data_IF_270396247025
#
_entry.id   IF_270396247025
#
_cell.length_a   1.000
_cell.length_b   1.000
_cell.length_c   1.000
_cell.angle_alpha   90.00
_cell.angle_beta   90.00
_cell.angle_gamma   90.00
#
_symmetry.space_group_name_H-M   'P 1'
#
loop_
_entity.id
_entity.type
_entity.pdbx_description
1 polymer ?
#
# COMPACT_ATOMS: atom_id res chain seq x y z
N UNK A 1 3.95 20.71 5.73
CA UNK A 1 4.49 19.12 5.51
C UNK A 1 4.70 18.60 7.05
N UNK A 2 3.69 17.67 7.64
CA UNK A 2 3.90 17.15 8.88
C UNK A 2 4.68 15.85 9.01
N UNK A 3 6.08 15.61 9.68
CA UNK A 3 6.23 14.36 9.56
C UNK A 3 5.91 14.15 11.36
N UNK A 4 4.97 13.07 11.18
CA UNK A 4 4.81 12.73 12.27
C UNK A 4 5.94 10.72 12.41
N UNK A 5 6.30 10.91 13.75
CA UNK A 5 7.42 9.91 13.87
C UNK A 5 5.99 8.85 14.42
N UNK A 6 5.98 7.60 13.84
CA UNK A 6 5.41 6.51 14.85
C UNK A 6 6.28 6.13 15.75
N UNK A 7 5.69 5.94 16.98
CA UNK A 7 6.16 5.25 17.90
C UNK A 7 6.99 3.67 17.29
N UNK A 8 7.52 3.27 18.03
CA UNK A 8 9.03 2.65 17.45
C UNK A 8 8.60 0.91 17.81
N UNK A 9 7.67 0.16 16.89
CA UNK A 9 7.84 -0.77 16.95
C UNK A 9 9.23 -1.62 17.32
N UNK A 10 9.40 -2.38 18.61
CA UNK A 10 10.39 -3.06 18.81
C UNK A 10 10.53 -4.22 17.85
N UNK A 11 11.78 -4.36 17.36
CA UNK A 11 12.53 -5.35 15.78
C UNK A 11 12.12 -6.55 16.42
N UNK A 12 10.56 -7.12 16.11
CA UNK A 12 9.84 -8.25 16.23
C UNK A 12 10.89 -8.87 14.38
N UNK A 13 10.82 -10.60 14.85
CA UNK A 13 11.22 -11.44 13.61
C UNK A 13 10.33 -11.72 13.23
N UNK A 14 9.00 -10.94 13.29
CA UNK A 14 7.82 -11.19 12.59
C UNK A 14 6.85 -9.89 13.14
N UNK A 15 6.04 -9.47 11.53
CA UNK A 15 5.16 -8.09 12.43
C UNK A 15 3.79 -9.10 11.81
N UNK A 16 3.12 -8.44 13.25
CA UNK A 16 1.69 -8.48 13.41
C UNK A 16 0.70 -8.12 12.47
N UNK A 17 -0.15 -8.49 12.19
CA UNK A 17 -1.37 -8.01 11.21
C UNK A 17 -3.00 -8.16 11.62
N UNK A 18 -3.60 -7.08 11.82
CA UNK A 18 -4.97 -7.19 11.68
C UNK A 18 -5.47 -8.04 11.13
N UNK A 19 -6.81 -8.05 11.05
CA UNK A 19 -8.24 -9.17 10.26
C UNK A 19 -7.61 -8.55 8.86
N UNK A 20 -8.20 -7.30 8.51
CA UNK A 20 -7.88 -6.66 7.07
C UNK A 20 -6.78 -7.03 6.14
N UNK A 21 -5.65 -6.58 7.49
CA UNK A 21 -4.44 -6.92 6.40
C UNK A 21 -4.23 -7.68 6.38
N UNK A 22 -4.63 -9.30 7.17
CA UNK A 22 -4.43 -10.06 6.79
C UNK A 22 -4.99 -10.66 5.84
N UNK A 23 -6.37 -10.36 5.20
CA UNK A 23 -7.26 -10.97 4.24
C UNK A 23 -6.63 -10.31 2.95
N UNK A 24 -6.00 -9.26 3.00
CA UNK A 24 -5.37 -8.40 2.06
C UNK A 24 -3.81 -9.96 1.60
N UNK A 25 -3.05 -10.19 2.79
CA UNK A 25 -2.21 -11.12 2.79
C UNK A 25 -2.68 -12.16 2.16
N UNK A 26 -3.25 -13.16 2.56
CA UNK A 26 -3.75 -14.23 2.51
C UNK A 26 -4.46 -14.77 0.62
N UNK A 27 -5.20 -13.57 0.56
CA UNK A 27 -6.00 -13.36 -0.98
C UNK A 27 -5.32 -14.16 -2.03
N UNK A 28 -5.82 -14.49 -2.83
CA UNK A 28 -4.85 -14.40 -4.05
C UNK A 28 -5.04 -13.39 -4.86
N UNK A 29 -3.42 -12.84 -5.23
CA UNK A 29 -3.15 -11.45 -6.15
C UNK A 29 -3.67 -11.73 -7.39
N UNK A 30 -3.57 -10.75 -8.22
CA UNK A 30 -3.77 -10.80 -9.63
C UNK A 30 -2.64 -10.91 -10.34
N UNK A 31 -1.54 -11.52 -9.78
CA UNK A 31 -0.15 -12.23 -10.42
C UNK A 31 1.05 -11.40 -9.98
N UNK A 32 0.56 -10.64 -8.75
CA UNK A 32 1.84 -9.59 -8.39
C UNK A 32 2.78 -10.72 -7.47
N UNK A 33 3.83 -9.92 -7.45
CA UNK A 33 5.01 -9.74 -6.28
C UNK A 33 4.79 -8.93 -5.05
N UNK A 34 3.46 -8.07 -4.57
CA UNK A 34 3.21 -6.96 -3.88
C UNK A 34 2.60 -7.45 -2.56
N UNK A 35 2.50 -8.70 -2.77
CA UNK A 35 0.96 -9.18 -0.88
C UNK A 35 1.84 -8.66 0.16
N UNK A 36 3.32 -8.54 0.35
CA UNK A 36 3.71 -8.38 2.03
C UNK A 36 3.70 -6.27 1.86
N UNK A 37 3.78 -5.90 0.79
CA UNK A 37 3.73 -4.60 0.70
C UNK A 37 2.17 -3.93 0.75
N UNK A 38 1.37 -4.67 0.40
CA UNK A 38 -0.17 -4.36 0.45
C UNK A 38 -0.97 -4.72 1.37
N UNK A 39 -0.43 -6.05 2.16
CA UNK A 39 -0.61 -6.12 3.95
C UNK A 39 -0.37 -5.02 4.52
N UNK A 40 0.62 -5.04 4.48
CA UNK A 40 1.66 -3.80 5.06
C UNK A 40 0.74 -2.81 5.02
N UNK A 41 0.15 -2.23 3.92
CA UNK A 41 0.05 -0.92 3.26
C UNK A 41 -1.74 -0.82 3.75
N UNK A 42 -2.78 -1.80 3.70
CA UNK A 42 -3.69 -2.04 5.22
C UNK A 42 -3.50 -1.59 5.89
N UNK A 43 -2.31 -2.35 6.84
CA UNK A 43 -2.38 -2.00 8.06
C UNK A 43 -1.68 -0.78 8.45
N UNK A 44 -0.83 -0.05 7.71
CA UNK A 44 -0.42 1.11 8.24
C UNK A 44 -1.86 1.99 7.65
N UNK A 45 -2.92 2.13 6.69
CA UNK A 45 -3.94 2.48 6.77
C UNK A 45 -4.60 2.79 8.42
N UNK A 46 -4.97 1.51 8.46
CA UNK A 46 -5.78 0.60 10.11
C UNK A 46 -5.24 1.78 10.89
N UNK A 47 -3.71 1.27 11.35
CA UNK A 47 -3.08 1.94 12.62
C UNK A 47 -2.77 3.63 12.56
N UNK A 48 -3.10 4.93 10.97
CA UNK A 48 -2.69 5.62 11.23
C UNK A 48 -4.42 6.30 10.54
N UNK A 49 -5.32 5.85 10.00
CA UNK A 49 -6.52 6.45 9.65
C UNK A 49 -7.63 5.77 10.46
N UNK A 50 -7.68 4.58 11.17
CA UNK A 50 -8.95 4.08 11.39
C UNK A 50 -9.30 2.84 10.28
N UNK A 51 -8.72 2.59 8.98
CA UNK A 51 -8.98 2.06 7.74
C UNK A 51 -9.75 0.62 8.61
N UNK A 52 -10.60 0.48 7.70
CA UNK A 52 -11.69 -0.78 8.26
C UNK A 52 -12.26 -1.41 6.94
N UNK A 53 -12.77 -2.47 6.50
CA UNK A 53 -13.98 -3.09 6.24
C UNK A 53 -13.54 -3.25 4.59
N UNK A 54 -12.49 -4.03 4.36
CA UNK A 54 -11.47 -3.98 3.56
C UNK A 54 -11.79 -5.00 2.36
N UNK A 55 -11.91 -4.90 1.00
CA UNK A 55 -11.98 -5.31 -0.02
C UNK A 55 -11.01 -6.00 -0.80
N UNK A 56 -10.62 -6.37 -1.03
CA UNK A 56 -9.09 -7.17 -1.86
C UNK A 56 -9.29 -6.69 -3.50
N UNK A 57 -8.41 -6.73 -4.21
CA UNK A 57 -8.38 -6.40 -5.50
C UNK A 57 -9.37 -7.83 -6.32
N UNK A 58 -9.14 -8.81 -5.66
CA UNK A 58 -10.06 -10.07 -6.81
C UNK A 58 -11.32 -9.95 -6.41
N UNK A 59 -11.98 -9.42 -5.53
CA UNK A 59 -13.39 -9.01 -4.71
C UNK A 59 -14.09 -7.84 -5.45
N UNK A 60 -13.07 -6.78 -5.55
CA UNK A 60 -13.88 -5.80 -6.68
C UNK A 60 -14.08 -5.83 -8.29
N UNK A 61 -15.16 -5.40 -7.88
CA UNK A 61 -15.57 -5.68 -9.83
C UNK A 61 -15.60 -4.72 -10.54
N UNK A 62 -14.97 -4.94 -11.70
CA UNK A 62 -14.91 -4.41 -12.95
C UNK A 62 -16.00 -4.60 -13.74
N UNK A 63 -15.90 -3.45 -14.67
CA UNK A 63 -16.81 -4.03 -15.82
C UNK A 63 -16.24 -4.45 -16.87
N UNK A 64 -14.92 -4.48 -17.36
CA UNK A 64 -14.14 -5.57 -17.61
C UNK A 64 -13.27 -6.16 -17.34
N UNK A 65 -12.85 -7.35 -17.51
CA UNK A 65 -11.32 -8.53 -16.59
C UNK A 65 -9.91 -7.26 -17.18
N UNK A 66 -9.98 -6.85 -18.17
CA UNK A 66 -8.74 -5.98 -18.53
C UNK A 66 -8.64 -4.93 -18.17
N UNK A 67 -9.65 -4.56 -16.74
CA UNK A 67 -9.63 -2.83 -16.47
C UNK A 67 -8.76 -2.55 -15.91
N UNK A 68 -8.14 -1.22 -15.53
CA UNK A 68 -6.95 -0.97 -14.39
C UNK A 68 -7.47 -0.91 -12.89
N UNK A 69 -6.50 -2.12 -12.34
CA UNK A 69 -7.26 -2.20 -10.88
C UNK A 69 -6.48 -1.72 -9.63
N UNK A 70 -7.15 -0.93 -8.37
CA UNK A 70 -6.87 -1.02 -7.15
C UNK A 70 -6.17 -2.17 -6.57
N UNK A 71 -5.02 -1.66 -5.40
CA UNK A 71 -4.71 -3.20 -4.76
C UNK A 71 -6.05 -3.48 -3.38
N UNK A 72 -7.05 -2.79 -3.15
CA UNK A 72 -8.15 -3.10 -2.12
C UNK A 72 -8.52 -1.55 -1.67
N UNK A 73 -10.15 -1.74 -1.58
CA UNK A 73 -10.72 -0.94 -1.06
C UNK A 73 -10.87 -0.93 0.37
N UNK A 74 -11.18 0.58 1.00
CA UNK A 74 -11.37 0.65 2.62
C UNK A 74 -12.12 1.84 3.15
N UNK A 75 -12.91 1.58 4.12
CA UNK A 75 -13.47 2.16 4.79
C UNK A 75 -12.95 3.40 5.81
N UNK A 76 -12.73 4.52 5.51
CA UNK A 76 -11.66 5.78 6.12
C UNK A 76 -12.84 6.39 6.20
N UNK A 77 -13.08 7.23 7.79
CA UNK A 77 -14.07 8.14 8.24
C UNK A 77 -14.97 7.69 7.61
N UNK A 78 -15.82 6.62 7.44
CA UNK A 78 -17.19 6.19 6.33
C UNK A 78 -17.35 6.43 5.39
N UNK A 79 -16.21 6.89 4.68
CA UNK A 79 -15.83 6.87 3.09
C UNK A 79 -15.18 5.78 2.41
N UNK A 80 -15.96 5.29 1.14
CA UNK A 80 -15.16 4.06 0.63
C UNK A 80 -14.04 5.27 0.17
N UNK A 81 -13.34 4.55 0.02
CA UNK A 81 -11.57 4.77 -0.52
C UNK A 81 -10.84 3.93 -1.44
N UNK A 82 -10.47 4.09 -2.70
CA UNK A 82 -9.02 3.30 -3.01
C UNK A 82 -8.42 3.28 -2.63
N UNK A 83 -7.20 2.24 -2.57
CA UNK A 83 -6.10 2.18 -2.50
C UNK A 83 -5.19 1.54 -3.76
N UNK A 84 -4.11 2.43 -3.81
CA UNK A 84 -3.13 1.64 -4.83
C UNK A 84 -1.46 1.79 -4.12
N UNK A 85 -1.30 0.38 -4.26
CA UNK A 85 0.09 0.55 -3.17
C UNK A 85 1.33 0.30 -4.44
N UNK A 86 2.68 0.58 -4.19
CA UNK A 86 3.86 0.38 -4.83
C UNK A 86 4.77 0.80 -4.24
N UNK A 87 5.96 0.37 -4.73
CA UNK A 87 7.30 0.44 -4.17
C UNK A 87 8.54 1.49 -4.81
N UNK A 88 8.68 2.65 -4.52
CA UNK A 88 9.89 3.05 -4.69
C UNK A 88 10.95 2.81 -4.14
N UNK A 89 12.07 2.03 -5.06
CA UNK A 89 13.48 1.91 -4.66
C UNK A 89 14.30 1.31 -6.06
N UNK A 90 15.54 0.76 -6.25
CA UNK A 90 16.37 0.52 -7.06
C UNK A 90 16.70 -0.65 -6.84
N UNK A 91 16.60 -1.96 -7.60
CA UNK A 91 17.00 -3.25 -7.36
C UNK A 91 18.44 -3.36 -6.94
N UNK A 92 19.18 -2.61 -7.77
CA UNK A 92 20.51 -2.59 -7.95
C UNK A 92 21.21 -1.55 -6.56
N UNK A 93 21.72 -2.33 -5.57
CA UNK A 93 21.95 -1.28 -4.34
C UNK A 93 22.95 0.08 -4.90
N UNK A 94 23.39 0.33 -6.01
CA UNK A 94 24.22 1.25 -6.54
C UNK A 94 23.67 2.27 -7.13
N UNK A 95 22.51 1.99 -7.70
CA UNK A 95 21.40 3.07 -8.88
C UNK A 95 20.96 3.75 -8.06
N UNK A 96 21.14 4.73 -8.58
CA UNK A 96 20.28 6.12 -7.95
C UNK A 96 18.92 6.47 -8.72
N UNK A 97 17.79 6.09 -7.84
CA UNK A 97 16.63 6.48 -7.98
C UNK A 97 16.61 8.32 -8.68
N UNK A 98 16.17 8.57 -9.70
CA UNK A 98 16.10 9.73 -9.84
C UNK A 98 14.97 10.41 -10.50
N UNK A 99 14.39 11.47 -10.48
CA UNK A 99 13.55 11.91 -11.12
C UNK A 99 13.05 11.89 -11.93
N UNK A 100 13.77 10.74 -13.31
CA UNK A 100 13.12 10.30 -14.14
C UNK A 100 12.07 9.29 -13.80
N UNK A 101 12.77 8.19 -12.66
CA UNK A 101 12.27 7.29 -12.41
C UNK A 101 11.07 7.84 -11.57
N UNK A 102 10.96 8.74 -10.50
CA UNK A 102 9.84 9.19 -10.15
C UNK A 102 8.70 9.27 -10.91
N UNK A 103 8.81 10.47 -11.43
CA UNK A 103 8.19 10.70 -12.90
C UNK A 103 7.01 9.68 -13.74
N UNK A 104 8.26 8.34 -14.40
CA UNK A 104 7.61 7.40 -15.00
C UNK A 104 6.83 6.59 -14.06
N UNK A 105 7.25 6.46 -12.79
CA UNK A 105 6.64 5.95 -11.57
C UNK A 105 5.22 6.31 -11.28
N UNK A 106 4.84 7.88 -10.67
CA UNK A 106 4.18 8.62 -10.30
C UNK A 106 2.52 8.81 -11.73
N UNK A 107 3.37 8.98 -13.21
CA UNK A 107 2.63 8.90 -14.35
C UNK A 107 2.07 7.21 -14.25
N UNK A 108 2.44 6.77 -13.99
CA UNK A 108 1.77 5.04 -14.69
C UNK A 108 1.02 4.67 -13.42
N UNK A 109 1.11 5.64 -12.03
CA UNK A 109 0.97 4.92 -11.39
C UNK A 109 -0.98 6.02 -11.16
N UNK A 110 -0.91 7.13 -10.66
CA UNK A 110 -1.89 7.86 -10.66
C UNK A 110 -3.37 7.83 -11.62
N UNK A 111 -2.64 7.70 -13.60
CA UNK A 111 -3.40 7.31 -14.25
C UNK A 111 -4.00 6.09 -13.69
N UNK A 112 -3.52 4.99 -13.57
CA UNK A 112 -4.07 3.81 -12.98
C UNK A 112 -5.02 4.06 -12.44
N UNK A 113 -5.11 5.15 -11.35
CA UNK A 113 -6.13 5.37 -10.30
C UNK A 113 -7.44 5.83 -11.02
N UNK A 114 -7.13 6.65 -11.90
CA UNK A 114 -7.66 7.71 -12.80
C UNK A 114 -8.91 6.99 -13.71
N UNK A 115 -8.25 5.69 -14.29
CA UNK A 115 -9.09 4.71 -15.13
C UNK A 115 -9.57 4.16 -14.44
N UNK A 116 -9.19 3.57 -13.24
CA UNK A 116 -9.66 2.47 -12.19
C UNK A 116 -10.89 2.93 -11.77
N UNK A 117 -10.74 4.17 -11.05
CA UNK A 117 -12.53 4.76 -10.41
C UNK A 117 -13.61 4.27 -11.77
N UNK A 118 -13.10 4.89 -12.94
CA UNK A 118 -14.75 4.71 -14.13
C UNK A 118 -15.06 3.36 -14.07
N UNK A 119 -14.28 1.91 -13.95
CA UNK A 119 -14.38 0.58 -14.13
C UNK A 119 -15.15 0.23 -12.99
N UNK A 120 -15.21 0.79 -11.69
CA UNK A 120 -15.33 -0.08 -10.69
C UNK A 120 -16.90 0.07 -10.47
N UNK A 121 -17.63 -0.99 -10.40
CA UNK A 121 -19.03 -1.03 -10.08
C UNK A 121 -20.28 -0.57 -9.44
N UNK A 122 -21.00 0.20 -9.73
CA UNK A 122 -21.86 1.16 -8.77
C UNK A 122 -22.14 0.72 -7.24
N UNK A 123 -22.03 -1.24 -7.00
CA UNK A 123 -22.17 -0.92 -5.78
C UNK A 123 -20.67 -0.88 -4.54
N UNK A 124 -19.38 -0.34 -5.21
CA UNK A 124 -18.15 -0.63 -4.33
C UNK A 124 -17.71 0.76 -4.81
N UNK A 125 -18.46 1.73 -5.04
CA UNK A 125 -17.81 2.85 -5.84
C UNK A 125 -17.42 3.74 -4.50
N UNK A 126 -16.12 4.74 -5.17
CA UNK A 126 -15.82 5.48 -4.57
C UNK A 126 -15.31 6.73 -4.98
N UNK A 127 -15.11 7.38 -3.79
CA UNK A 127 -15.04 9.05 -4.01
C UNK A 127 -13.36 9.53 -4.47
N UNK A 128 -12.72 9.17 -3.80
CA UNK A 128 -11.43 9.54 -3.51
C UNK A 128 -10.73 8.13 -3.54
N UNK A 129 -9.18 8.31 -3.96
CA UNK A 129 -8.11 7.35 -3.96
C UNK A 129 -6.68 7.71 -3.20
N UNK A 130 -6.18 6.89 -2.69
CA UNK A 130 -4.92 7.20 -2.37
C UNK A 130 -4.17 6.07 -2.96
N UNK A 131 -2.75 6.84 -3.36
CA UNK A 131 -1.60 6.45 -3.73
C UNK A 131 -0.75 6.29 -2.50
N UNK A 132 -0.49 4.76 -2.07
CA UNK A 132 0.63 4.91 -1.11
C UNK A 132 1.99 4.03 -1.57
N UNK A 133 3.04 4.94 -1.53
CA UNK A 133 3.85 4.77 -1.90
C UNK A 133 5.52 4.22 -0.54
N UNK A 134 5.81 3.12 -0.58
CA UNK A 134 6.82 2.44 0.27
C UNK A 134 7.88 3.34 -0.53
N UNK A 135 9.28 4.03 0.39
CA UNK A 135 9.91 4.37 -0.41
C UNK A 135 11.38 3.50 0.76
N UNK A 136 12.25 3.88 0.00
CA UNK A 136 13.78 2.62 0.67
C UNK A 136 14.44 3.75 1.49
N UNK A 137 14.28 5.23 1.12
CA UNK A 137 14.99 6.16 1.58
C UNK A 137 14.05 7.60 1.33
N UNK A 138 14.55 8.51 2.45
CA UNK A 138 14.02 9.94 2.38
C UNK A 138 14.15 10.62 1.29
N UNK A 139 15.29 10.02 0.96
CA UNK A 139 15.69 10.66 -0.38
C UNK A 139 14.81 10.58 -1.46
N UNK A 140 14.12 9.45 -1.98
CA UNK A 140 13.05 9.01 -3.08
C UNK A 140 11.99 9.15 -2.73
N UNK A 141 11.60 9.73 -1.27
CA UNK A 141 9.93 10.17 -0.72
C UNK A 141 10.21 11.69 -1.03
N UNK A 142 11.73 12.43 -1.01
CA UNK A 142 11.25 14.11 -1.33
C UNK A 142 11.69 14.32 -2.81
N UNK A 143 11.87 13.21 -3.76
CA UNK A 143 12.24 13.49 -4.98
C UNK A 143 10.43 12.90 -5.55
N UNK A 144 9.75 11.57 -5.60
CA UNK A 144 8.43 11.88 -5.90
C UNK A 144 7.32 13.34 -5.07
N UNK A 145 7.99 13.31 -4.19
CA UNK A 145 7.23 15.19 -3.79
C UNK A 145 7.11 16.42 -4.60
N UNK A 146 8.81 16.56 -5.13
CA UNK A 146 8.89 17.54 -5.89
C UNK A 146 8.15 16.99 -7.81
N UNK A 147 8.27 16.15 -7.63
CA UNK A 147 7.64 15.52 -9.30
C UNK A 147 6.46 15.70 -9.29
N UNK A 148 5.72 15.07 -7.79
CA UNK A 148 4.07 15.25 -8.11
C UNK A 148 3.60 16.23 -8.36
N UNK A 149 3.77 17.42 -7.71
CA UNK A 149 2.82 18.56 -9.05
C UNK A 149 2.80 18.37 -10.44
N UNK A 150 3.98 18.45 -10.68
CA UNK A 150 3.98 18.61 -12.62
C UNK A 150 3.45 17.31 -12.85
N UNK A 151 3.50 16.09 -12.40
CA UNK A 151 2.53 14.94 -12.93
C UNK A 151 1.14 15.19 -13.12
N UNK A 152 1.10 15.90 -11.73
CA UNK A 152 -0.49 15.76 -11.62
C UNK A 152 -1.19 16.79 -12.55
N UNK A 153 -0.65 17.57 -13.07
CA UNK A 153 -0.97 18.85 -13.69
C UNK A 153 -1.19 18.43 -14.92
N UNK A 154 0.02 17.32 -15.61
CA UNK A 154 0.48 16.70 -16.90
C UNK A 154 -0.87 15.74 -16.79
N UNK A 155 -1.10 15.07 -16.26
CA UNK A 155 -2.30 14.17 -16.48
C UNK A 155 -4.04 15.08 -16.03
N UNK A 156 -4.11 16.28 -15.89
CA UNK A 156 -5.33 17.03 -15.41
C UNK A 156 -5.66 16.15 -14.52
N UNK A 157 -4.91 15.52 -13.45
CA UNK A 157 -5.85 14.85 -12.30
C UNK A 157 -6.46 16.18 -11.48
N UNK A 158 -7.71 16.56 -11.33
CA UNK A 158 -8.52 17.07 -10.55
C UNK A 158 -8.66 16.59 -9.37
N UNK A 159 -8.45 17.30 -8.02
CA UNK A 159 -8.57 16.88 -7.11
C UNK A 159 -8.98 15.65 -6.69
N UNK A 160 -8.99 14.77 -5.70
CA UNK A 160 -9.68 13.54 -5.53
C UNK A 160 -8.36 12.12 -5.30
N UNK A 161 -7.04 12.59 -5.73
CA UNK A 161 -6.03 11.30 -5.07
C UNK A 161 -5.12 11.73 -4.29
N UNK A 162 -4.80 11.35 -2.96
CA UNK A 162 -3.70 11.40 -2.37
C UNK A 162 -2.85 10.44 -2.78
N UNK A 163 -1.63 11.09 -2.66
CA UNK A 163 -0.51 10.92 -2.18
C UNK A 163 0.37 10.33 -0.94
N UNK A 164 0.70 9.24 -0.21
CA UNK A 164 1.57 8.67 0.84
C UNK A 164 2.69 8.41 0.40
N UNK A 165 3.49 8.70 0.79
CA UNK A 165 5.06 8.61 0.47
C UNK A 165 5.44 8.07 1.89
N UNK A 166 5.61 6.77 2.19
CA UNK A 166 6.20 6.32 3.98
C UNK A 166 7.73 5.80 3.34
N UNK A 167 8.72 6.33 4.35
CA UNK A 167 10.13 5.89 4.62
C UNK A 167 10.14 4.26 5.40
N UNK A 168 10.41 3.33 4.56
CA UNK A 168 10.17 2.00 5.47
C UNK A 168 11.83 1.46 5.17
N UNK A 169 12.21 0.94 6.33
CA UNK A 169 13.62 0.76 6.71
C UNK A 169 14.09 -0.66 6.30
N UNK A 170 12.67 -1.56 6.79
CA UNK A 170 12.67 -3.11 6.36
C UNK A 170 12.82 -3.52 5.19
N UNK A 171 13.73 -4.33 4.68
CA UNK A 171 14.57 -4.79 3.17
C UNK A 171 13.19 -5.88 2.84
N UNK A 172 12.54 -6.60 3.70
CA UNK A 172 11.58 -7.49 3.01
C UNK A 172 10.17 -6.55 2.80
N UNK A 173 9.88 -5.52 2.74
CA UNK A 173 9.11 -5.10 2.31
C UNK A 173 9.08 -4.67 0.83
N UNK A 174 10.57 -4.72 -0.08
CA UNK A 174 10.79 -4.31 -0.84
C UNK A 174 11.23 -6.00 -1.75
N UNK A 175 11.06 -6.76 -1.12
CA UNK A 175 11.69 -7.86 -1.98
C UNK A 175 10.96 -8.86 -1.70
N UNK A 176 9.69 -8.41 -0.70
CA UNK A 176 8.75 -9.87 -0.17
C UNK A 176 9.14 -10.94 0.71
N UNK A 177 10.36 -10.79 1.17
CA UNK A 177 11.11 -11.33 2.32
C UNK A 177 10.88 -10.97 3.55
N UNK A 178 9.31 -10.79 3.78
CA UNK A 178 9.39 -10.09 5.75
C UNK A 178 7.98 -11.36 5.68
N UNK A 179 8.70 -11.92 6.96
CA UNK A 179 7.50 -13.06 7.68
C UNK A 179 6.54 -11.90 8.65
N UNK A 180 4.73 -12.34 7.78
CA UNK A 180 3.93 -11.55 8.38
C UNK A 180 2.87 -12.14 9.08
N UNK A 181 2.50 -12.46 10.19
CA UNK A 181 2.15 -13.36 11.18
C UNK A 181 0.38 -12.63 11.29
N UNK A 182 -0.63 -13.67 11.37
CA UNK A 182 -2.01 -13.08 11.30
C UNK A 182 -2.62 -13.82 12.96
N UNK A 183 -3.36 -12.87 13.25
CA UNK A 183 -3.87 -12.98 14.42
C UNK A 183 -4.15 -14.59 14.74
N UNK A 184 -4.42 -15.68 14.17
CA UNK A 184 -4.65 -16.85 14.14
C UNK A 184 -3.26 -17.60 14.59
N UNK A 185 -2.12 -16.64 14.29
CA UNK A 185 -1.02 -17.54 14.28
C UNK A 185 -0.25 -17.10 15.32
N UNK A 186 -0.70 -16.25 15.91
CA UNK A 186 0.03 -15.24 17.25
C UNK A 186 -0.83 -15.79 18.30
N UNK A 187 -2.01 -16.43 18.14
CA UNK A 187 -2.73 -17.21 19.17
C UNK A 187 -2.05 -18.43 19.30
N UNK A 188 -1.67 -19.05 18.26
CA UNK A 188 -0.59 -20.37 18.80
C UNK A 188 0.44 -20.17 19.46
N UNK A 189 1.26 -19.00 18.68
CA UNK A 189 2.89 -19.05 19.63
C UNK A 189 2.47 -18.69 21.34
N UNK A 190 1.18 -17.75 21.58
CA UNK A 190 0.93 -17.91 22.60
C UNK A 190 0.20 -18.93 23.60
N UNK A 191 -0.09 -19.93 23.10
CA UNK A 191 -0.77 -21.13 23.78
C UNK A 191 0.42 -22.37 23.45
N UNK A 192 1.79 -22.46 23.21
CA UNK A 192 2.85 -23.18 23.25
C UNK A 192 3.43 -23.19 24.72
N UNK A 193 3.54 -24.29 24.96
CA UNK A 193 3.95 -24.21 26.34
C UNK A 193 5.09 -23.97 26.71
N UNK A 194 5.76 -22.85 27.44
CA UNK A 194 7.14 -22.73 27.65
C UNK A 194 7.44 -24.30 28.56
N UNK A 195 8.39 -24.83 27.30
CA UNK A 195 9.54 -25.91 27.81
C UNK A 195 10.60 -25.38 28.53
N UNK A 196 10.37 -25.22 30.04
CA UNK A 196 11.14 -25.07 30.78
C UNK A 196 12.50 -26.00 30.45
N UNK A 197 13.80 -25.64 30.29
CA UNK A 197 14.69 -26.54 29.97
C UNK A 197 16.35 -25.71 30.44
#
# INVERSE_FOLDING_TARGET
MVVEQLERNRRTTAFALGRDASLVYWEPNAGGRSVVSEALSMEYMHQRFGAMDVVTEMQIEYWSPNWKKVDYLCTIYGQRIAVSVTRAMKFHKNAVFTTSDAQTLLRKKLYGLVVAKAGVCNAQRYTKSVLHIWCQTTAIARTLAMCHGAVVADLDIVENVILIATVAREEGIFDNNLVLLDPQQIGALQTSPRHDL
#
